data_IF_894221104616
#
_entry.id   IF_894221104616
#
_cell.length_a   1.000
_cell.length_b   1.000
_cell.length_c   1.000
_cell.angle_alpha   90.00
_cell.angle_beta   90.00
_cell.angle_gamma   90.00
#
_symmetry.space_group_name_H-M   'P 1'
#
loop_
_entity.id
_entity.type
_entity.pdbx_description
1 polymer ?
#
# COMPACT_ATOMS: atom_id res chain seq x y z
N UNK A 1 -48.05 -38.40 19.73
CA UNK A 1 -47.53 -37.60 18.56
C UNK A 1 -46.98 -36.40 18.90
N UNK A 2 -45.84 -35.75 18.77
CA UNK A 2 -45.18 -34.87 19.18
C UNK A 2 -44.21 -34.74 17.82
N UNK A 3 -44.12 -33.98 17.05
CA UNK A 3 -43.12 -33.51 16.28
C UNK A 3 -42.68 -32.30 16.46
N UNK A 4 -41.46 -32.82 16.40
CA UNK A 4 -40.06 -32.04 16.49
C UNK A 4 -40.16 -31.51 15.02
N UNK A 5 -39.86 -29.95 15.20
CA UNK A 5 -39.51 -28.70 13.33
C UNK A 5 -37.85 -29.14 14.20
N UNK A 6 -36.94 -29.35 13.23
CA UNK A 6 -35.38 -29.13 13.33
C UNK A 6 -35.17 -27.95 11.96
N UNK A 7 -35.05 -26.91 12.50
CA UNK A 7 -34.81 -25.52 12.47
C UNK A 7 -33.46 -25.44 12.15
N UNK A 8 -33.17 -25.94 10.28
CA UNK A 8 -31.65 -25.63 10.01
C UNK A 8 -31.62 -24.27 9.79
N UNK A 9 -30.58 -24.09 10.33
CA UNK A 9 -30.02 -22.17 10.41
C UNK A 9 -28.94 -22.13 9.37
N UNK A 10 -29.57 -21.59 8.20
CA UNK A 10 -28.20 -21.94 6.58
C UNK A 10 -27.32 -20.65 7.07
N UNK A 11 -26.28 -20.80 7.51
CA UNK A 11 -25.25 -19.84 8.11
C UNK A 11 -25.24 -19.21 6.21
N UNK A 12 -25.51 -18.05 5.93
CA UNK A 12 -24.80 -17.59 4.73
C UNK A 12 -23.49 -16.80 5.02
N UNK A 13 -22.58 -18.06 4.26
CA UNK A 13 -20.89 -17.46 4.58
C UNK A 13 -20.85 -15.82 3.62
N UNK A 14 -20.95 -15.01 3.83
CA UNK A 14 -20.53 -13.61 2.93
C UNK A 14 -18.74 -13.56 2.75
N UNK A 15 -18.79 -14.51 1.46
CA UNK A 15 -17.39 -14.90 1.28
C UNK A 15 -16.88 -12.69 1.01
N UNK A 16 -16.50 -12.10 1.81
CA UNK A 16 -15.92 -10.91 1.28
C UNK A 16 -15.28 -10.78 -0.13
N UNK A 17 -15.65 -10.23 -0.97
CA UNK A 17 -15.18 -10.10 -2.06
C UNK A 17 -13.58 -9.43 -2.02
N UNK A 18 -12.85 -10.09 -1.97
CA UNK A 18 -11.01 -9.46 -1.90
C UNK A 18 -10.85 -8.81 -3.55
N UNK A 19 -10.26 -7.54 -3.68
CA UNK A 19 -9.80 -7.07 -5.11
C UNK A 19 -9.45 -5.87 -4.64
N UNK A 20 -7.80 -6.16 -5.20
CA UNK A 20 -7.00 -5.12 -5.22
C UNK A 20 -7.35 -4.05 -5.48
N UNK A 21 -7.09 -2.70 -5.04
CA UNK A 21 -8.02 -1.51 -5.33
C UNK A 21 -7.31 -1.21 -7.15
N UNK A 22 -8.73 -0.81 -7.35
CA UNK A 22 -8.90 -0.77 -8.87
C UNK A 22 -8.79 0.66 -9.41
N UNK A 23 -8.00 0.73 -9.89
CA UNK A 23 -7.89 2.18 -10.73
C UNK A 23 -8.64 2.04 -12.32
N UNK A 24 -10.01 3.24 -11.40
CA UNK A 24 -11.10 3.08 -13.51
C UNK A 24 -10.55 4.35 -14.17
N UNK A 25 -9.87 5.33 -13.27
CA UNK A 25 -9.28 5.88 -13.93
C UNK A 25 -8.32 6.84 -13.18
N UNK A 26 -7.52 7.71 -13.92
CA UNK A 26 -5.91 8.03 -13.56
C UNK A 26 -5.93 9.15 -12.59
N UNK A 27 -7.05 8.84 -11.41
CA UNK A 27 -7.12 10.15 -10.60
C UNK A 27 -6.05 9.90 -8.95
N UNK A 28 -5.56 10.56 -9.00
CA UNK A 28 -4.57 10.48 -8.14
C UNK A 28 -5.19 9.60 -7.38
N UNK A 29 -4.38 8.59 -6.15
CA UNK A 29 -4.80 7.32 -4.95
C UNK A 29 -4.26 8.69 -3.83
N UNK A 30 -5.12 8.83 -2.77
CA UNK A 30 -4.90 9.26 -1.63
C UNK A 30 -4.97 8.49 -0.46
N UNK A 31 -4.38 8.38 0.65
CA UNK A 31 -4.22 7.35 1.84
C UNK A 31 -3.49 8.30 3.14
N UNK A 32 -4.31 8.40 3.85
CA UNK A 32 -3.57 9.45 5.38
C UNK A 32 -3.81 8.47 6.62
N UNK A 33 -4.45 7.41 6.34
CA UNK A 33 -4.41 6.43 7.54
C UNK A 33 -4.96 6.79 8.75
N UNK A 34 -5.45 8.09 8.33
CA UNK A 34 -6.71 8.92 10.04
C UNK A 34 -7.43 7.53 9.66
N UNK A 35 -8.20 6.94 9.31
CA UNK A 35 -9.22 5.38 9.35
C UNK A 35 -8.69 4.83 10.34
N UNK A 36 -7.52 4.25 10.37
CA UNK A 36 -6.76 3.18 11.36
C UNK A 36 -7.67 3.20 12.93
N UNK A 37 -7.63 2.22 13.33
CA UNK A 37 -7.96 1.90 15.06
C UNK A 37 -7.05 2.62 16.03
N UNK A 38 -7.99 3.56 16.84
CA UNK A 38 -7.28 4.62 17.86
C UNK A 38 -7.23 3.25 19.32
N UNK A 39 -7.66 2.35 19.31
CA UNK A 39 -7.69 1.97 20.53
C UNK A 39 -6.97 0.74 20.63
N UNK A 40 -6.71 1.04 21.96
CA UNK A 40 -5.11 -0.34 22.76
C UNK A 40 -5.57 -1.47 22.62
N UNK A 41 -7.13 -2.65 22.33
CA UNK A 41 -7.23 -3.46 22.22
C UNK A 41 -5.87 -3.92 21.13
N UNK A 42 -5.89 -5.25 20.90
CA UNK A 42 -5.40 -6.20 20.43
C UNK A 42 -6.11 -6.37 18.79
N UNK A 43 -6.15 -5.67 17.73
CA UNK A 43 -7.06 -5.69 16.62
C UNK A 43 -6.28 -6.80 15.49
N UNK A 44 -6.92 -7.20 14.68
CA UNK A 44 -6.38 -7.88 13.53
C UNK A 44 -6.18 -6.84 12.19
N UNK A 45 -5.39 -7.19 11.43
CA UNK A 45 -4.94 -7.07 9.96
C UNK A 45 -5.94 -7.88 9.43
N UNK A 46 -6.66 -7.25 8.35
CA UNK A 46 -7.85 -7.52 7.11
C UNK A 46 -7.05 -7.17 5.77
N UNK A 47 -6.06 -8.11 5.40
CA UNK A 47 -5.53 -8.13 4.17
C UNK A 47 -6.85 -7.47 2.98
N UNK A 48 -6.48 -6.53 2.15
CA UNK A 48 -7.50 -6.54 0.86
C UNK A 48 -8.79 -6.27 1.25
N UNK A 49 -9.07 -5.64 2.37
CA UNK A 49 -10.52 -5.39 2.95
C UNK A 49 -11.44 -4.93 1.78
N UNK A 50 -12.94 -5.12 1.12
CA UNK A 50 -13.47 -4.76 0.57
C UNK A 50 -13.64 -2.74 0.31
N UNK A 51 -14.00 -2.49 2.05
CA UNK A 51 -13.95 -0.94 2.41
C UNK A 51 -12.76 -1.05 2.91
N UNK A 52 -12.40 0.66 3.30
CA UNK A 52 -11.66 0.99 4.71
C UNK A 52 -12.85 0.88 5.70
N UNK A 53 -11.95 0.21 7.04
CA UNK A 53 -11.75 0.32 7.97
C UNK A 53 -12.69 1.59 8.72
N UNK A 54 -13.72 2.16 9.61
CA UNK A 54 -13.54 3.23 10.35
C UNK A 54 -12.98 3.13 11.75
N UNK A 55 -13.06 4.08 12.17
CA UNK A 55 -12.20 4.45 13.31
C UNK A 55 -13.29 4.11 14.68
N UNK A 56 -12.14 2.62 15.34
CA UNK A 56 -13.35 1.75 16.47
C UNK A 56 -13.97 0.90 15.75
N UNK A 57 -13.67 0.34 14.60
CA UNK A 57 -14.33 -1.22 14.17
C UNK A 57 -12.66 -2.21 13.72
N UNK A 58 -12.86 -3.47 14.40
CA UNK A 58 -12.10 -4.32 14.49
C UNK A 58 -12.36 -5.58 12.98
N UNK A 59 -11.89 -5.91 12.35
CA UNK A 59 -10.18 -5.84 11.88
C UNK A 59 -10.45 -4.32 11.37
N UNK A 60 -9.08 -4.08 11.46
CA UNK A 60 -8.24 -2.68 10.54
C UNK A 60 -8.21 -3.62 8.89
N UNK A 61 -8.17 -2.67 8.60
CA UNK A 61 -7.93 -2.71 6.98
C UNK A 61 -8.84 -1.97 5.31
N UNK A 62 -8.10 -1.73 4.32
CA UNK A 62 -8.70 -1.39 3.21
C UNK A 62 -8.20 -1.73 1.68
N UNK A 63 -8.89 -1.35 0.93
CA UNK A 63 -9.18 -2.26 -0.69
C UNK A 63 -7.38 -1.83 -1.14
N UNK A 64 -6.92 -3.18 -1.87
CA UNK A 64 -5.66 -3.43 -2.33
C UNK A 64 -4.49 -3.10 -0.82
N UNK A 65 -4.63 -2.87 0.68
CA UNK A 65 -3.70 -3.15 1.53
C UNK A 65 -3.28 -4.27 1.85
N UNK A 66 -2.15 -4.74 2.10
CA UNK A 66 -1.66 -5.59 2.93
C UNK A 66 -0.72 -5.77 3.55
N UNK A 67 -0.68 -6.32 4.64
CA UNK A 67 0.22 -6.88 5.92
C UNK A 67 0.45 -7.71 6.29
N UNK A 68 1.97 -8.54 6.44
CA UNK A 68 2.04 -10.02 6.20
C UNK A 68 3.63 -9.86 7.02
N UNK A 69 3.87 -10.80 8.18
CA UNK A 69 4.92 -11.06 9.09
C UNK A 69 5.43 -12.14 8.91
N UNK A 70 5.33 -13.01 8.48
CA UNK A 70 5.17 -14.67 8.28
C UNK A 70 4.36 -15.12 9.70
N UNK A 71 4.37 -15.03 10.47
CA UNK A 71 3.57 -15.37 11.86
C UNK A 71 2.18 -15.31 12.02
N UNK A 72 1.59 -14.29 12.90
CA UNK A 72 0.24 -14.19 12.79
C UNK A 72 0.45 -12.52 13.64
N UNK A 73 -0.24 -12.06 12.66
CA UNK A 73 -0.74 -10.48 12.70
C UNK A 73 -1.82 -9.66 13.99
N UNK A 74 -0.64 -9.52 15.40
CA UNK A 74 -1.28 -8.65 15.83
C UNK A 74 -1.19 -6.91 15.44
N UNK A 75 -2.22 -6.42 15.46
CA UNK A 75 -2.78 -4.93 15.04
C UNK A 75 -2.74 -4.06 16.35
N UNK A 76 -2.15 -3.22 16.53
CA UNK A 76 -1.92 -2.55 17.79
C UNK A 76 -2.30 -1.02 17.57
N UNK A 77 -2.92 0.08 18.34
CA UNK A 77 -2.67 0.88 18.33
C UNK A 77 -1.46 1.68 19.31
N UNK A 78 -1.07 2.66 19.25
CA UNK A 78 0.42 3.21 19.97
C UNK A 78 0.87 4.37 19.64
N UNK A 79 1.82 4.82 20.68
CA UNK A 79 2.28 6.07 20.67
C UNK A 79 3.55 5.76 20.68
N UNK A 80 4.54 4.62 20.17
CA UNK A 80 6.15 4.29 20.40
C UNK A 80 6.45 4.00 21.41
N UNK A 81 5.13 3.60 22.53
CA UNK A 81 6.02 3.62 23.81
C UNK A 81 5.48 1.83 24.15
N UNK A 82 4.73 1.00 23.30
CA UNK A 82 4.72 -0.06 23.56
C UNK A 82 5.61 -0.68 22.92
N UNK A 83 5.94 -1.77 23.87
CA UNK A 83 7.21 -3.06 23.60
C UNK A 83 6.98 -4.53 22.83
N UNK A 84 5.67 -4.42 22.45
CA UNK A 84 5.06 -5.50 21.82
C UNK A 84 5.71 -5.54 20.17
N UNK A 85 6.11 -6.51 19.25
CA UNK A 85 6.59 -6.78 17.90
C UNK A 85 5.31 -6.86 17.18
N UNK A 86 4.68 -5.97 16.35
CA UNK A 86 3.23 -5.64 15.71
C UNK A 86 3.30 -5.06 14.83
N UNK A 87 2.31 -5.31 13.81
CA UNK A 87 1.92 -4.28 13.03
C UNK A 87 1.02 -2.86 14.12
N UNK A 88 0.91 -1.80 13.67
CA UNK A 88 0.62 -0.51 14.52
C UNK A 88 -0.17 0.43 13.56
N UNK A 89 -1.05 1.37 14.35
CA UNK A 89 -1.52 2.37 14.33
C UNK A 89 -0.62 3.34 14.85
N UNK A 90 -0.22 3.89 14.53
CA UNK A 90 0.88 5.33 15.69
C UNK A 90 0.09 6.53 15.40
N UNK A 91 -0.01 7.13 16.28
CA UNK A 91 -0.23 7.87 16.70
C UNK A 91 0.86 9.13 17.15
N UNK A 92 0.54 10.70 16.29
CA UNK A 92 1.63 11.52 16.62
C UNK A 92 0.71 12.33 17.96
N UNK A 93 1.27 12.83 18.46
CA UNK A 93 0.30 13.51 19.93
C UNK A 93 -0.82 14.20 19.56
N UNK A 94 -1.36 14.57 18.13
CA UNK A 94 -2.41 15.30 17.63
C UNK A 94 -3.47 13.93 17.57
N UNK A 95 -4.89 14.00 18.57
CA UNK A 95 -5.76 12.84 17.96
C UNK A 95 -6.18 13.31 16.33
N UNK A 96 -6.10 11.60 15.80
CA UNK A 96 -6.78 11.83 14.73
C UNK A 96 -5.44 12.00 13.72
N UNK A 97 -4.26 12.24 14.00
CA UNK A 97 -3.32 11.89 13.12
C UNK A 97 -2.51 10.68 13.11
N UNK A 98 -3.08 9.55 12.21
CA UNK A 98 -2.37 8.45 12.44
C UNK A 98 -1.69 7.41 11.45
N UNK A 99 -0.56 6.73 11.65
CA UNK A 99 0.28 6.64 10.59
C UNK A 99 0.26 4.94 10.30
N UNK A 100 0.66 4.33 9.41
CA UNK A 100 0.96 2.85 9.26
C UNK A 100 2.13 2.45 9.58
N UNK A 101 2.00 1.57 10.23
CA UNK A 101 3.90 1.47 10.26
C UNK A 101 3.52 0.17 11.16
N UNK A 102 5.37 -0.37 11.73
CA UNK A 102 6.07 -1.60 12.15
C UNK A 102 6.45 -1.27 13.58
N UNK A 103 6.58 -2.03 14.29
CA UNK A 103 7.98 -2.54 15.76
C UNK A 103 8.29 -4.03 15.26
N UNK A 104 9.65 -3.82 14.86
CA UNK A 104 10.27 -5.14 14.68
C UNK A 104 10.73 -5.67 16.16
N UNK A 105 11.14 -6.76 16.29
CA UNK A 105 12.28 -7.03 17.75
C UNK A 105 12.27 -8.70 17.41
N UNK A 106 13.67 -9.04 17.68
CA UNK A 106 14.11 -10.56 18.37
C UNK A 106 13.41 -11.10 19.84
N UNK A 107 13.70 -10.65 20.30
CA UNK A 107 13.69 -10.37 21.67
C UNK A 107 12.26 -11.69 22.48
N UNK A 108 12.27 -12.70 22.16
CA UNK A 108 11.26 -13.64 22.47
C UNK A 108 11.16 -14.85 21.70
N UNK A 109 9.30 -15.34 22.34
CA UNK A 109 8.98 -16.46 21.25
C UNK A 109 8.09 -16.65 20.79
N UNK A 110 7.66 -15.25 20.44
CA UNK A 110 6.47 -15.01 19.52
C UNK A 110 6.97 -13.41 18.79
N UNK A 111 7.91 -13.44 18.09
CA UNK A 111 8.53 -12.21 17.53
C UNK A 111 7.99 -11.85 15.90
N UNK A 112 8.43 -10.94 15.33
CA UNK A 112 8.36 -10.45 14.27
C UNK A 112 9.81 -9.88 13.93
N UNK A 113 9.88 -10.82 13.26
CA UNK A 113 11.47 -10.90 12.73
C UNK A 113 11.43 -9.78 11.67
N UNK A 114 10.87 -9.87 10.53
CA UNK A 114 10.34 -8.85 9.45
C UNK A 114 9.10 -8.80 9.22
N UNK A 115 8.73 -7.52 8.10
CA UNK A 115 7.44 -7.44 7.98
C UNK A 115 7.20 -6.79 6.84
N UNK A 116 6.91 -6.86 5.80
CA UNK A 116 6.21 -6.07 4.98
C UNK A 116 5.03 -5.68 4.83
N UNK A 117 4.73 -4.47 4.30
CA UNK A 117 3.18 -4.42 4.27
C UNK A 117 3.40 -3.26 2.61
N UNK A 118 2.30 -3.10 1.93
CA UNK A 118 2.08 -2.63 0.96
C UNK A 118 0.35 -2.22 0.15
N UNK A 119 0.36 -1.57 -0.59
CA UNK A 119 -0.47 -1.71 -1.49
C UNK A 119 -0.75 -2.22 -2.62
N UNK A 120 -2.05 -2.78 -3.09
CA UNK A 120 -1.63 -3.66 -4.63
C UNK A 120 -2.80 -2.87 -5.50
N UNK A 121 -2.49 -2.20 -6.88
CA UNK A 121 -3.41 -1.63 -7.48
C UNK A 121 -3.87 -2.35 -8.73
N UNK A 122 -4.77 -2.77 -9.39
CA UNK A 122 -4.72 -3.48 -10.68
C UNK A 122 -5.30 -2.16 -11.73
N UNK A 123 -5.07 -2.23 -12.59
CA UNK A 123 -5.31 -0.82 -13.99
C UNK A 123 -6.39 -1.61 -14.91
N UNK A 124 -7.47 -1.09 -14.45
CA UNK A 124 -8.11 -1.46 -15.25
C UNK A 124 -8.98 0.09 -15.87
N UNK A 125 -8.00 0.51 -16.34
CA UNK A 125 -8.26 2.37 -17.14
C UNK A 125 -8.31 1.95 -18.29
N UNK A 126 -8.01 1.33 -19.31
CA UNK A 126 -8.19 0.98 -20.41
C UNK A 126 -6.88 1.14 -20.94
N UNK A 127 -5.65 1.93 -20.46
CA UNK A 127 -4.46 2.37 -21.14
C UNK A 127 -3.26 1.76 -20.14
N UNK A 128 -2.43 1.46 -20.83
CA UNK A 128 -1.01 1.11 -20.31
C UNK A 128 -0.63 2.29 -19.14
N UNK A 129 -0.38 2.04 -18.14
CA UNK A 129 0.45 3.02 -16.93
C UNK A 129 1.83 3.19 -16.83
N UNK A 130 2.50 4.21 -18.13
CA UNK A 130 3.93 3.88 -18.23
C UNK A 130 4.68 4.81 -16.72
N UNK A 131 3.98 5.60 -16.10
CA UNK A 131 4.64 5.97 -14.32
C UNK A 131 3.61 6.27 -13.64
N UNK A 132 4.58 5.64 -12.49
CA UNK A 132 3.84 6.08 -11.13
C UNK A 132 4.32 6.79 -9.89
N UNK A 133 4.68 8.17 -9.91
CA UNK A 133 4.74 9.24 -8.43
C UNK A 133 4.33 8.77 -7.53
N UNK A 134 5.39 8.06 -6.38
CA UNK A 134 5.00 7.74 -5.42
C UNK A 134 5.56 9.33 -4.73
N UNK A 135 4.73 9.54 -3.72
CA UNK A 135 4.78 10.39 -2.46
C UNK A 135 4.62 9.68 -1.32
N UNK A 136 5.12 9.67 -0.07
CA UNK A 136 4.70 9.86 1.49
C UNK A 136 5.11 10.09 2.30
N UNK A 137 4.65 10.55 3.30
CA UNK A 137 6.03 10.55 4.79
C UNK A 137 6.50 9.63 5.56
N UNK A 138 7.82 9.41 5.68
CA UNK A 138 7.93 8.15 6.61
C UNK A 138 8.28 8.87 8.11
N UNK A 139 7.95 7.74 8.80
CA UNK A 139 7.94 8.75 10.17
C UNK A 139 8.99 7.66 11.11
N UNK A 140 9.58 7.95 12.23
CA UNK A 140 9.41 7.74 13.19
C UNK A 140 8.97 7.84 14.93
N UNK A 141 8.20 6.50 15.08
CA UNK A 141 7.61 6.65 16.70
C UNK A 141 8.41 5.87 17.72
N UNK A 142 9.30 5.08 17.56
CA UNK A 142 10.17 4.77 18.37
C UNK A 142 11.46 4.68 17.87
N UNK A 143 12.51 4.93 18.96
CA UNK A 143 14.29 4.97 18.65
C UNK A 143 14.55 3.60 18.49
N UNK A 144 15.49 3.08 17.47
CA UNK A 144 15.98 2.00 17.59
C UNK A 144 17.32 1.98 18.73
N UNK A 145 17.40 1.15 19.19
CA UNK A 145 18.47 0.97 20.33
C UNK A 145 19.78 0.83 19.78
N UNK A 146 20.73 0.46 18.84
CA UNK A 146 21.51 0.53 17.61
C UNK A 146 21.43 0.20 16.13
N UNK A 147 22.65 1.30 15.83
CA UNK A 147 22.03 0.77 14.27
C UNK A 147 21.31 1.67 13.67
N UNK A 148 21.44 1.75 11.90
CA UNK A 148 20.31 2.37 11.64
C UNK A 148 19.28 1.98 11.00
N UNK A 149 18.15 1.83 11.38
CA UNK A 149 16.77 1.29 10.65
C UNK A 149 16.08 1.67 9.83
N UNK A 150 15.78 0.88 8.58
CA UNK A 150 14.99 1.72 7.45
C UNK A 150 13.78 1.20 7.15
N UNK A 151 12.74 1.91 6.59
CA UNK A 151 11.35 1.11 5.74
C UNK A 151 12.13 1.05 4.68
N UNK A 152 12.75 -0.17 3.61
CA UNK A 152 13.09 0.05 2.66
C UNK A 152 11.59 -0.01 1.57
N UNK A 153 11.81 0.53 0.50
CA UNK A 153 10.74 0.19 -0.62
C UNK A 153 10.83 -0.30 -1.46
N UNK A 154 10.36 -1.15 -2.54
CA UNK A 154 10.36 -1.84 -3.48
C UNK A 154 8.62 -2.18 -4.40
N UNK A 155 8.82 -2.20 -5.66
CA UNK A 155 8.08 -2.75 -6.14
C UNK A 155 8.17 -3.58 -7.53
N UNK A 156 6.73 -4.16 -7.99
CA UNK A 156 6.93 -5.07 -8.86
C UNK A 156 5.73 -4.80 -9.70
N UNK A 157 5.70 -5.08 -11.17
CA UNK A 157 4.37 -5.45 -11.69
C UNK A 157 3.87 -6.79 -11.93
N UNK A 158 2.79 -7.25 -11.98
CA UNK A 158 2.18 -8.58 -12.69
C UNK A 158 1.28 -8.57 -13.25
N UNK A 159 1.39 -9.63 -13.88
CA UNK A 159 -0.48 -10.10 -15.00
C UNK A 159 -0.92 -11.07 -13.85
N UNK A 160 -0.63 -11.04 -13.27
CA UNK A 160 -1.61 -12.04 -11.77
C UNK A 160 -1.50 -11.37 -10.44
N UNK A 161 -2.70 -11.23 -10.05
CA UNK A 161 -2.84 -10.69 -8.65
C UNK A 161 -1.33 -10.77 -7.86
N UNK A 162 -1.30 -10.08 -7.20
CA UNK A 162 0.19 -10.00 -5.78
C UNK A 162 -0.87 -10.16 -4.62
N UNK A 163 -0.31 -11.02 -4.28
CA UNK A 163 -1.35 -11.14 -2.81
C UNK A 163 -0.09 -11.72 -1.79
N UNK A 164 1.07 -12.23 -2.55
CA UNK A 164 2.31 -12.22 -1.52
C UNK A 164 3.45 -10.90 -1.36
N UNK A 165 3.71 -10.39 -0.44
CA UNK A 165 4.70 -9.55 -0.26
C UNK A 165 5.80 -9.68 -0.19
N UNK A 166 5.95 -11.40 0.34
CA UNK A 166 7.78 -11.86 0.82
C UNK A 166 7.86 -10.63 1.89
N UNK A 167 7.32 -11.26 3.35
CA UNK A 167 7.74 -10.75 4.60
C UNK A 167 9.29 -11.02 4.90
N UNK A 168 9.81 -11.95 4.71
CA UNK A 168 11.12 -12.37 5.31
C UNK A 168 11.86 -12.59 3.83
N UNK A 169 11.89 -11.74 3.38
CA UNK A 169 12.80 -11.62 2.04
C UNK A 169 13.21 -9.75 1.96
N UNK A 170 14.27 -9.42 2.16
CA UNK A 170 14.52 -8.02 1.85
C UNK A 170 14.83 -7.83 0.56
N UNK A 171 14.99 -8.73 -0.24
CA UNK A 171 14.73 -8.14 -1.27
C UNK A 171 14.74 -9.49 -2.86
N UNK A 172 13.23 -10.05 -2.60
CA UNK A 172 12.45 -10.77 -3.04
C UNK A 172 12.59 -10.55 -4.60
N UNK A 173 12.48 -11.66 -5.04
CA UNK A 173 12.88 -12.00 -6.61
C UNK A 173 11.37 -11.34 -7.39
N UNK A 174 11.78 -10.46 -8.68
CA UNK A 174 10.58 -9.87 -9.17
C UNK A 174 10.70 -7.95 -8.64
N UNK A 175 11.05 -8.03 -7.26
CA UNK A 175 10.85 -6.80 -6.71
C UNK A 175 11.40 -6.13 -7.45
N UNK A 176 11.69 -4.59 -7.52
CA UNK A 176 12.34 -3.61 -8.01
C UNK A 176 12.57 -2.51 -7.13
N UNK A 177 13.97 -2.41 -6.49
CA UNK A 177 14.40 -1.08 -4.97
C UNK A 177 14.59 -0.10 -5.64
N UNK A 178 13.01 0.69 -4.97
CA UNK A 178 13.48 1.90 -5.48
C UNK A 178 14.52 2.95 -3.89
N UNK A 179 15.43 3.28 -4.01
CA UNK A 179 16.19 3.82 -2.50
C UNK A 179 15.68 4.90 -1.98
N UNK A 180 15.31 5.94 -3.40
CA UNK A 180 14.84 7.01 -3.09
C UNK A 180 13.79 7.07 -2.47
N UNK A 181 12.69 6.11 -1.76
CA UNK A 181 11.78 6.20 -1.38
C UNK A 181 11.97 5.20 -0.32
N UNK A 182 13.21 4.61 0.49
CA UNK A 182 13.74 4.33 1.43
C UNK A 182 13.87 5.78 2.56
N UNK A 183 12.83 5.21 3.77
CA UNK A 183 12.89 6.18 4.75
C UNK A 183 14.00 5.22 5.66
N UNK A 184 14.72 6.38 5.97
CA UNK A 184 16.40 6.05 6.94
C UNK A 184 15.75 6.50 8.25
N UNK A 185 15.89 6.14 9.26
CA UNK A 185 14.74 6.38 10.52
C UNK A 185 16.56 7.11 11.27
N UNK A 186 16.18 8.55 11.69
CA UNK A 186 17.56 9.26 12.10
C UNK A 186 18.18 8.61 13.24
N UNK A 187 19.61 8.06 13.32
CA UNK A 187 20.11 7.40 13.74
C UNK A 187 20.47 8.60 15.28
N UNK A 188 19.74 8.37 16.81
CA UNK A 188 20.52 8.96 17.64
C UNK A 188 20.91 7.64 18.74
N UNK A 189 22.11 7.52 18.79
CA UNK A 189 22.82 6.93 19.89
C UNK A 189 22.98 7.24 21.21
N UNK A 190 22.12 8.68 21.73
CA UNK A 190 21.70 8.96 22.97
C UNK A 190 20.83 8.54 24.24
N UNK A 191 20.74 8.09 25.04
CA UNK A 191 19.53 7.74 26.10
C UNK A 191 18.12 6.78 25.64
N UNK A 192 17.84 5.86 26.78
CA UNK A 192 16.84 4.96 26.60
C UNK A 192 16.02 4.68 25.43
N UNK A 193 15.57 3.79 25.00
CA UNK A 193 14.36 3.74 23.76
C UNK A 193 13.41 3.71 23.53
N UNK A 194 12.89 4.34 24.67
CA UNK A 194 11.30 4.50 24.95
C UNK A 194 10.47 5.89 25.26
N UNK A 195 11.46 7.20 24.90
CA UNK A 195 10.74 8.45 24.31
C UNK A 195 11.58 9.13 23.61
N UNK A 196 10.50 8.77 22.07
CA UNK A 196 10.72 9.78 21.52
C UNK A 196 9.15 10.24 20.41
N UNK A 197 8.26 11.09 21.29
CA UNK A 197 7.26 11.39 20.76
C UNK A 197 7.75 12.55 20.27
N UNK A 198 7.25 12.98 18.69
CA UNK A 198 7.55 14.20 17.69
C UNK A 198 7.89 15.25 18.51
N UNK A 199 9.03 15.31 19.20
CA UNK A 199 9.17 16.38 20.13
C UNK A 199 9.78 17.77 19.59
N UNK A 200 9.23 18.73 19.68
CA UNK A 200 9.64 19.91 19.04
C UNK A 200 10.84 20.20 19.07
N UNK A 201 11.89 19.82 19.76
CA UNK A 201 12.88 20.20 20.50
C UNK A 201 14.52 18.87 20.00
N UNK A 202 14.14 17.90 19.27
CA UNK A 202 15.02 17.11 18.70
C UNK A 202 15.47 17.86 17.25
N UNK A 203 16.42 17.80 17.28
CA UNK A 203 17.14 18.74 15.78
C UNK A 203 17.25 17.60 14.77
N UNK A 204 16.99 15.99 15.21
CA UNK A 204 16.48 15.05 14.27
C UNK A 204 15.48 15.11 13.44
N UNK A 205 15.05 15.22 12.49
CA UNK A 205 13.63 15.04 12.16
C UNK A 205 12.72 13.65 12.17
N UNK A 206 12.05 13.81 13.11
CA UNK A 206 11.44 12.37 13.40
C UNK A 206 10.55 11.57 12.21
N UNK A 207 10.24 12.61 10.54
CA UNK A 207 10.08 12.27 9.83
C UNK A 207 10.61 12.85 8.30
N UNK A 208 9.87 12.07 7.46
CA UNK A 208 10.72 13.01 5.83
C UNK A 208 9.92 12.51 5.04
N UNK A 209 8.90 13.54 4.21
CA UNK A 209 8.43 13.17 2.93
C UNK A 209 9.23 12.63 1.53
N UNK A 210 9.20 11.65 1.33
CA UNK A 210 9.98 10.93 0.24
C UNK A 210 8.75 10.89 -1.28
N UNK A 211 9.82 11.26 -2.32
CA UNK A 211 8.81 11.44 -3.70
C UNK A 211 9.69 10.92 -4.57
N UNK A 212 9.51 10.19 -5.39
CA UNK A 212 9.97 9.25 -6.46
C UNK A 212 9.21 8.95 -7.80
N UNK A 213 9.21 9.55 -8.88
CA UNK A 213 8.55 8.63 -10.49
C UNK A 213 8.79 7.20 -10.55
N UNK A 214 8.38 6.37 -10.70
CA UNK A 214 8.62 5.25 -11.03
C UNK A 214 8.88 4.86 -12.46
N UNK A 215 9.12 4.31 -12.84
CA UNK A 215 9.01 3.97 -14.69
C UNK A 215 8.50 2.49 -14.57
N UNK A 216 7.14 2.46 -14.75
CA UNK A 216 6.37 1.45 -14.70
C UNK A 216 5.87 0.38 -16.36
N UNK A 217 5.86 -0.93 -16.52
CA UNK A 217 5.05 -1.03 -17.50
C UNK A 217 4.22 -1.90 -16.88
N UNK A 218 2.84 -1.04 -17.08
CA UNK A 218 1.61 -1.84 -15.81
C UNK A 218 0.43 -1.43 -17.08
N UNK A 219 0.67 -2.74 -18.27
CA UNK A 219 -1.11 -2.37 -19.17
C UNK A 219 -2.05 -3.07 -18.24
N UNK A 220 -3.24 -2.63 -19.43
CA UNK A 220 -4.52 -2.67 -18.57
C UNK A 220 -4.94 -4.01 -18.09
N UNK A 221 -5.02 -4.58 -17.50
CA UNK A 221 -5.72 -5.72 -16.39
C UNK A 221 -4.52 -6.30 -15.52
N UNK A 222 -3.23 -5.51 -15.85
CA UNK A 222 -1.86 -6.23 -15.06
C UNK A 222 -2.28 -5.09 -13.45
N UNK A 223 -1.55 -5.86 -12.44
CA UNK A 223 -1.21 -5.46 -11.16
C UNK A 223 -0.22 -4.90 -11.33
N UNK A 224 0.16 -4.12 -10.05
CA UNK A 224 1.07 -3.28 -8.94
C UNK A 224 1.37 -3.30 -7.65
N UNK A 225 2.14 -3.85 -7.31
CA UNK A 225 2.35 -4.02 -6.05
C UNK A 225 3.83 -3.35 -5.72
N UNK A 226 3.21 -1.84 -4.60
CA UNK A 226 4.44 -1.27 -3.77
C UNK A 226 4.71 -1.91 -2.11
N UNK A 227 5.45 -2.18 -2.20
CA UNK A 227 5.91 -2.59 -0.94
C UNK A 227 6.99 -1.85 -0.21
N UNK A 228 6.40 -1.50 1.00
CA UNK A 228 7.47 -1.44 2.36
C UNK A 228 7.99 -2.73 3.20
N UNK A 229 9.01 -2.72 3.56
CA UNK A 229 9.56 -3.99 3.72
C UNK A 229 10.77 -3.19 5.66
N UNK A 230 10.13 -3.48 6.64
CA UNK A 230 10.70 -3.01 7.90
C UNK A 230 11.61 -4.57 7.86
N UNK A 231 12.79 -4.19 8.01
CA UNK A 231 13.40 -5.94 8.56
C UNK A 231 14.42 -5.40 9.96
N UNK A 232 14.27 -7.23 10.92
CA UNK A 232 14.51 -6.61 12.05
C UNK A 232 16.25 -6.55 12.23
N UNK A 233 17.03 -5.10 12.96
CA UNK A 233 17.96 -5.11 13.17
C UNK A 233 18.69 -5.40 14.31
N UNK A 234 20.38 -5.47 14.17
CA UNK A 234 21.16 -5.89 15.88
C UNK A 234 20.53 -4.93 16.80
N UNK A 235 19.83 -5.30 17.69
CA UNK A 235 19.67 -4.61 18.86
C UNK A 235 18.03 -4.41 19.10
N UNK A 236 17.17 -3.35 19.74
CA UNK A 236 15.96 -2.77 19.65
C UNK A 236 16.09 -2.00 18.43
N UNK A 237 14.46 -2.01 17.50
CA UNK A 237 14.25 -1.66 16.33
C UNK A 237 13.77 -0.59 16.34
N UNK A 238 13.28 0.31 15.79
CA UNK A 238 12.27 1.33 15.48
C UNK A 238 11.28 1.07 15.76
N UNK A 239 10.39 2.00 15.73
CA UNK A 239 8.93 1.91 14.51
C UNK A 239 8.82 2.37 13.67
N UNK A 240 8.79 2.37 12.85
CA UNK A 240 8.60 3.21 11.59
C UNK A 240 7.19 3.06 10.78
N UNK A 241 6.82 4.09 9.90
CA UNK A 241 5.65 4.43 9.83
C UNK A 241 5.68 5.12 8.37
N UNK A 242 4.59 4.94 7.75
CA UNK A 242 4.16 5.81 6.49
C UNK A 242 3.02 6.38 6.79
N UNK A 243 2.91 7.81 6.39
CA UNK A 243 1.69 8.43 6.05
C UNK A 243 1.48 9.12 5.15
N UNK A 244 0.47 10.04 4.86
CA UNK A 244 0.06 10.98 3.79
C UNK A 244 0.62 10.58 2.35
N UNK A 245 0.35 8.76 1.90
CA UNK A 245 0.46 8.27 0.75
C UNK A 245 -0.12 8.85 -0.40
N UNK A 246 0.47 9.25 -1.64
CA UNK A 246 -0.23 10.39 -2.89
C UNK A 246 0.71 9.10 -3.76
N UNK A 247 -0.63 8.47 -4.36
CA UNK A 247 0.12 8.20 -6.34
C UNK A 247 -0.42 8.63 -7.33
N UNK A 248 0.02 9.14 -8.22
CA UNK A 248 -0.17 9.55 -9.14
C UNK A 248 0.38 9.20 -10.47
N UNK A 249 -0.75 9.17 -11.44
CA UNK A 249 -0.49 8.12 -12.97
C UNK A 249 -0.52 8.56 -14.23
N UNK A 250 0.73 8.54 -14.84
CA UNK A 250 1.01 9.06 -16.14
C UNK A 250 0.75 7.53 -17.12
N UNK A 251 -0.64 7.86 -18.25
CA UNK A 251 -0.33 6.83 -19.24
C UNK A 251 0.20 7.24 -20.52
N UNK A 252 0.04 6.19 -20.99
CA UNK A 252 1.06 6.61 -22.22
C UNK A 252 -0.51 6.61 -23.04
N UNK A 253 -0.44 8.03 -23.89
CA UNK A 253 -1.32 7.79 -25.18
C UNK A 253 -1.56 6.96 -26.16
N UNK A 254 -2.66 6.27 -25.89
CA UNK A 254 -3.05 5.45 -27.09
C UNK A 254 -2.95 6.25 -28.21
N UNK A 255 -2.17 5.46 -29.65
CA UNK A 255 -2.48 5.72 -30.70
C UNK A 255 -3.34 6.14 -31.21
N UNK A 256 -3.79 7.55 -31.34
CA UNK A 256 -5.64 8.18 -31.51
C UNK A 256 -6.03 7.02 -33.13
N UNK A 257 -7.03 6.18 -33.05
CA UNK A 257 -7.31 5.82 -34.29
C UNK A 257 -8.21 6.85 -35.05
N UNK A 258 -7.77 7.88 -35.07
CA UNK A 258 -8.03 9.16 -36.25
C UNK A 258 -7.29 8.74 -37.92
N UNK A 259 -7.18 7.93 -37.61
CA UNK A 259 -6.47 7.74 -38.96
C UNK A 259 -7.27 6.86 -40.53
N UNK A 260 -8.17 6.35 -39.84
CA UNK A 260 -9.42 5.21 -40.69
C UNK A 260 -10.81 6.26 -41.38
N UNK A 261 -11.08 7.09 -40.54
CA UNK A 261 -12.65 7.67 -40.78
C UNK A 261 -12.45 8.71 -42.28
N UNK A 262 -10.94 9.18 -42.80
CA UNK A 262 -10.70 10.15 -43.61
C UNK A 262 -10.26 9.63 -45.23
N UNK A 263 -11.07 8.19 -45.33
CA UNK A 263 -9.96 8.05 -47.09
C UNK A 263 -11.46 7.28 -47.16
N UNK A 264 -12.55 7.64 -47.23
CA UNK A 264 -13.44 6.70 -48.23
C UNK A 264 -14.58 7.76 -48.88
N UNK A 265 -14.28 9.16 -48.84
CA UNK A 265 -14.61 9.98 -49.59
C UNK A 265 -14.55 10.39 -51.32
N UNK A 266 -13.46 9.89 -51.77
CA UNK A 266 -13.05 10.28 -52.81
C UNK A 266 -13.09 9.63 -54.36
N UNK A 267 -13.52 8.66 -54.35
CA UNK A 267 -13.79 7.73 -55.97
C UNK A 267 -15.12 7.81 -55.80
N UNK A 268 -16.16 8.39 -56.39
CA UNK A 268 -16.97 8.08 -56.79
C UNK A 268 -17.81 9.01 -57.86
N UNK A 269 -16.86 9.93 -58.36
CA UNK A 269 -16.56 10.96 -59.45
C UNK A 269 -16.57 10.62 -61.05
N UNK A 270 -16.43 9.41 -61.23
CA UNK A 270 -16.50 8.82 -62.86
C UNK A 270 -16.91 7.75 -63.22
N UNK A 271 -17.57 8.10 -64.23
CA UNK A 271 -18.27 7.39 -65.62
C UNK A 271 -19.85 7.33 -65.30
N UNK A 272 -20.40 8.62 -65.80
CA UNK A 272 -21.63 8.43 -66.67
C UNK A 272 -22.04 9.75 -67.12
N UNK A 273 -21.97 10.78 -68.25
CA UNK A 273 -22.80 9.68 -69.23
C UNK A 273 -21.98 10.10 -70.82
N UNK A 274 -21.42 9.48 -71.91
CA UNK A 274 -21.15 10.00 -72.61
C UNK A 274 -22.34 9.72 -73.86
N UNK A 275 -22.32 11.03 -74.71
CA UNK A 275 -22.70 11.20 -75.88
C UNK A 275 -24.62 10.96 -76.11
N UNK A 276 -25.06 12.02 -77.03
CA UNK A 276 -25.43 11.74 -77.86
C UNK A 276 -25.62 13.12 -79.20
N UNK A 277 -25.49 13.21 -80.18
CA UNK A 277 -25.42 13.97 -81.36
C UNK A 277 -26.95 14.27 -81.51
N UNK A 278 -27.25 15.71 -82.12
CA UNK A 278 -28.02 15.77 -83.04
C UNK A 278 -27.45 17.56 -83.19
#
# INVERSE_FOLDING_TARGET
MRVLFLAASLALLVTECRAALVLNDLTDYTNDFNFLNTTESENFWDNDRSTQSTSGTTPSGSPGWYWQDGVTSSFFYGTGIASSPGAYSFQSGVPGDLALGSYTDLDGSDTIEQVAWGIVLHNNTGSTISEVEVTYTGEQYRRAGAGLDSLTFSFQTSSAEITDLEPLNSAPTGWQSDPSLTFDAPLDPGSPPFYDPPLPTDTLTTSETLTSTLSVNLPAGHFLGLRWHDANITGSDAGLAIDDLTLSFTAVPEPSAFLFGGLICGVLGANHFSKRRR
#
